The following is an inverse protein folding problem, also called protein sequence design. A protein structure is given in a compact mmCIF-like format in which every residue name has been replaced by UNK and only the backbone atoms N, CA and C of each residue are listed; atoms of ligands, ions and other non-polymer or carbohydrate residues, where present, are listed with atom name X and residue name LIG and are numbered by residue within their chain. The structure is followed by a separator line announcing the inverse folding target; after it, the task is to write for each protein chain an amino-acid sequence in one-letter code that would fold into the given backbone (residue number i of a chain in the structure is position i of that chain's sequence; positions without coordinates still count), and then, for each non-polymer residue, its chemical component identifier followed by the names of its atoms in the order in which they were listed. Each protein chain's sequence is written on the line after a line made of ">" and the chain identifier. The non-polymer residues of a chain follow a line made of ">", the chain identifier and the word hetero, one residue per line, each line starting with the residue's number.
data_IF_457650502000
#
_entry.id   IF_457650502000
#
_cell.length_a   1.000
_cell.length_b   1.000
_cell.length_c   1.000
_cell.angle_alpha   90.00
_cell.angle_beta   90.00
_cell.angle_gamma   90.00
#
_symmetry.space_group_name_H-M   'P 1'
#
loop_
_entity.id
_entity.type
_entity.pdbx_description
1 polymer ?
#
# COMPACT_ATOMS: atom_id res chain seq x y z
N UNK A 1 35.58 -1.61 -24.34
CA UNK A 1 34.05 -1.32 -23.26
C UNK A 1 33.25 -2.40 -22.83
N UNK A 2 33.58 -3.22 -21.76
CA UNK A 2 32.68 -4.20 -21.28
C UNK A 2 31.90 -3.60 -20.67
N UNK A 3 30.08 -3.16 -21.48
CA UNK A 3 29.61 -2.87 -20.05
C UNK A 3 28.98 -3.68 -19.16
N UNK A 4 29.06 -3.54 -17.50
CA UNK A 4 28.97 -4.28 -16.65
C UNK A 4 27.12 -4.69 -16.62
N UNK A 5 26.82 -6.10 -16.39
CA UNK A 5 25.54 -6.09 -16.56
C UNK A 5 24.69 -5.55 -15.18
N UNK A 6 23.78 -4.19 -15.39
CA UNK A 6 23.17 -4.08 -14.43
C UNK A 6 22.69 -5.01 -13.50
N UNK A 7 23.08 -5.79 -12.48
CA UNK A 7 22.18 -6.29 -11.86
C UNK A 7 20.96 -6.00 -11.67
N UNK A 8 19.93 -6.19 -12.07
CA UNK A 8 18.45 -6.14 -11.70
C UNK A 8 17.82 -6.58 -10.39
N UNK A 9 17.72 -5.85 -10.08
CA UNK A 9 17.30 -6.21 -8.29
C UNK A 9 15.90 -7.27 -8.35
N UNK A 10 15.62 -8.34 -7.19
CA UNK A 10 15.40 -9.70 -7.68
C UNK A 10 13.59 -9.18 -7.66
N UNK A 11 12.64 -9.50 -8.04
CA UNK A 11 11.02 -9.35 -8.50
C UNK A 11 11.01 -9.14 -7.17
N UNK A 12 9.78 -8.20 -7.18
CA UNK A 12 8.93 -8.33 -5.81
C UNK A 12 7.77 -9.55 -5.69
N UNK A 13 8.26 -10.22 -4.77
CA UNK A 13 7.27 -11.55 -4.27
C UNK A 13 5.99 -10.80 -3.87
N UNK A 14 4.79 -11.71 -4.42
CA UNK A 14 3.14 -11.04 -4.20
C UNK A 14 2.66 -12.21 -3.74
N UNK A 15 2.19 -12.39 -2.87
CA UNK A 15 0.58 -12.94 -2.75
C UNK A 15 -0.36 -12.32 -3.70
N UNK A 16 -0.72 -13.41 -4.52
CA UNK A 16 -1.80 -12.59 -5.44
C UNK A 16 -3.21 -13.68 -5.33
N UNK A 17 -4.61 -12.62 -5.80
CA UNK A 17 -5.55 -13.58 -5.70
C UNK A 17 -6.42 -12.93 -6.47
N UNK A 18 -7.25 -13.42 -7.27
CA UNK A 18 -8.27 -12.91 -8.33
C UNK A 18 -7.54 -13.32 -9.70
N UNK A 19 -8.59 -13.37 -10.42
CA UNK A 19 -8.27 -13.85 -12.22
C UNK A 19 -7.19 -13.17 -12.86
N UNK A 20 -6.10 -13.79 -13.47
CA UNK A 20 -5.07 -13.48 -14.02
C UNK A 20 -5.44 -11.93 -15.27
N UNK A 21 -6.59 -12.22 -16.10
CA UNK A 21 -7.11 -11.65 -17.16
C UNK A 21 -7.94 -10.10 -16.53
N UNK A 22 -8.14 -9.73 -15.28
CA UNK A 22 -8.73 -8.63 -14.29
C UNK A 22 -8.72 -7.71 -15.39
N UNK A 23 -9.14 -6.62 -15.61
CA UNK A 23 -9.20 -5.35 -16.31
C UNK A 23 -8.71 -4.30 -14.78
N UNK A 24 -9.20 -4.65 -14.08
CA UNK A 24 -8.48 -4.03 -12.68
C UNK A 24 -7.73 -4.79 -11.75
N UNK A 25 -6.13 -3.71 -11.94
CA UNK A 25 -5.19 -4.46 -11.20
C UNK A 25 -5.40 -3.60 -10.27
N UNK A 26 -5.14 -4.18 -8.39
CA UNK A 26 -5.02 -4.03 -6.72
C UNK A 26 -3.97 -4.00 -6.35
N UNK A 27 -2.74 -3.01 -6.51
CA UNK A 27 -1.81 -3.79 -5.47
C UNK A 27 -1.59 -2.94 -3.80
N UNK A 28 -1.45 -3.93 -3.21
CA UNK A 28 -2.24 -3.13 -1.56
C UNK A 28 -0.63 -3.97 -1.00
N UNK A 29 -0.51 -2.92 -0.06
CA UNK A 29 0.55 -2.75 1.44
C UNK A 29 0.10 -3.01 2.72
N UNK A 30 1.33 -3.74 3.35
CA UNK A 30 0.53 -4.28 4.97
C UNK A 30 0.47 -3.12 6.12
N UNK A 31 0.09 -2.48 7.27
CA UNK A 31 0.49 -1.73 8.07
C UNK A 31 2.23 -2.39 8.65
N UNK A 32 2.03 -0.91 9.49
CA UNK A 32 3.39 -1.51 10.49
C UNK A 32 3.91 -2.73 11.24
N UNK A 33 2.79 -3.19 11.95
CA UNK A 33 2.76 -3.84 12.77
C UNK A 33 2.45 -5.12 12.56
N UNK A 34 2.07 -5.37 11.31
CA UNK A 34 1.69 -6.76 10.30
C UNK A 34 2.14 -7.30 9.12
N UNK A 35 2.26 -8.41 8.48
CA UNK A 35 2.65 -8.59 6.93
C UNK A 35 1.00 -8.95 6.19
N UNK A 36 1.78 -8.99 5.37
CA UNK A 36 0.56 -9.15 3.72
C UNK A 36 -0.54 -10.33 4.20
N UNK A 37 -0.17 -11.13 5.01
CA UNK A 37 -1.03 -12.33 4.90
C UNK A 37 -1.54 -12.19 6.38
N UNK A 38 -2.01 -11.25 7.02
CA UNK A 38 -2.84 -11.07 7.96
C UNK A 38 -4.35 -11.97 7.47
N UNK A 39 -5.34 -12.03 8.62
CA UNK A 39 -6.70 -12.58 7.95
C UNK A 39 -7.20 -11.28 7.59
N UNK A 40 -7.25 -10.04 7.80
CA UNK A 40 -7.51 -8.64 7.81
C UNK A 40 -7.48 -8.44 6.14
N UNK A 41 -6.09 -8.89 6.09
CA UNK A 41 -5.70 -8.42 4.80
C UNK A 41 -6.07 -9.55 3.10
N UNK A 42 -6.27 -10.60 3.82
CA UNK A 42 -6.70 -11.88 3.21
C UNK A 42 -8.20 -11.45 2.93
N UNK A 43 -8.51 -11.52 3.90
CA UNK A 43 -10.24 -10.77 3.72
C UNK A 43 -10.52 -9.86 2.92
N UNK A 44 -9.86 -8.64 2.50
CA UNK A 44 -10.20 -7.66 1.67
C UNK A 44 -9.67 -8.16 0.48
N UNK A 45 -8.40 -9.39 0.68
CA UNK A 45 -8.07 -9.33 -1.02
C UNK A 45 -8.97 -10.36 -1.72
N UNK A 46 -9.92 -11.07 -0.77
CA UNK A 46 -10.77 -12.19 -1.53
C UNK A 46 -11.94 -11.47 -1.84
N UNK A 47 -12.74 -10.97 -1.10
CA UNK A 47 -13.95 -9.62 -1.40
C UNK A 47 -13.47 -9.15 -2.34
N UNK A 48 -12.12 -8.56 -2.93
CA UNK A 48 -12.04 -7.59 -4.31
C UNK A 48 -11.69 -8.65 -5.20
N UNK A 49 -11.07 -10.01 -5.02
CA UNK A 49 -10.80 -11.04 -6.29
C UNK A 49 -12.46 -11.45 -6.11
N UNK A 50 -13.32 -11.86 -5.47
CA UNK A 50 -14.61 -12.04 -5.56
C UNK A 50 -15.89 -11.10 -7.09
N UNK A 51 -14.93 -9.73 -6.47
CA UNK A 51 -15.50 -9.12 -7.29
C UNK A 51 -15.19 -8.81 -8.48
N UNK A 52 -14.02 -9.73 -9.51
CA UNK A 52 -13.18 -9.91 -10.26
C UNK A 52 -12.08 -8.75 -10.26
N UNK A 53 -11.96 -8.29 -9.58
CA UNK A 53 -10.44 -7.58 -9.32
C UNK A 53 -9.45 -8.64 -9.05
N UNK A 54 -8.09 -8.40 -9.93
CA UNK A 54 -7.02 -9.18 -9.29
C UNK A 54 -6.31 -8.30 -8.43
N UNK A 55 -5.63 -9.00 -7.23
CA UNK A 55 -5.10 -8.18 -6.08
C UNK A 55 -3.57 -8.61 -6.12
N UNK A 56 -2.60 -7.88 -6.01
CA UNK A 56 -1.39 -8.40 -5.84
C UNK A 56 -1.17 -7.48 -3.87
N UNK A 57 -0.71 -8.46 -3.09
CA UNK A 57 0.19 -7.73 -1.70
C UNK A 57 1.32 -7.95 -1.41
N UNK A 58 2.00 -7.23 -1.62
CA UNK A 58 3.43 -7.30 -1.49
C UNK A 58 4.01 -6.83 0.51
N UNK A 59 5.49 -7.35 0.63
CA UNK A 59 5.56 -6.82 1.92
C UNK A 59 6.92 -5.39 1.52
N UNK A 60 6.72 -5.20 2.48
CA UNK A 60 8.30 -4.04 2.76
C UNK A 60 9.10 -4.42 3.07
N UNK A 61 10.46 -3.77 2.67
CA UNK A 61 11.95 -4.28 3.41
C UNK A 61 12.12 -5.18 4.87
N UNK A 62 11.65 -4.37 5.64
CA UNK A 62 11.51 -4.53 7.18
C UNK A 62 10.87 -5.49 6.84
N UNK A 63 9.95 -5.82 6.60
CA UNK A 63 8.75 -6.78 7.24
C UNK A 63 9.27 -8.41 6.24
N UNK A 64 9.94 -8.28 5.20
CA UNK A 64 10.77 -9.42 4.99
C UNK A 64 12.00 -9.79 5.68
N UNK A 65 12.47 -8.84 5.99
CA UNK A 65 13.76 -8.98 6.50
C UNK A 65 13.30 -9.62 8.40
N UNK A 66 11.81 -9.34 8.83
CA UNK A 66 11.28 -9.82 9.99
C UNK A 66 10.75 -11.06 9.76
N UNK A 67 10.06 -11.56 8.55
CA UNK A 67 10.03 -12.98 8.21
C UNK A 67 10.92 -13.80 8.34
N UNK A 68 12.39 -13.24 7.48
CA UNK A 68 13.51 -14.57 7.61
C UNK A 68 13.82 -14.13 8.58
N UNK A 69 14.11 -13.59 9.90
CA UNK A 69 15.18 -13.32 11.00
C UNK A 69 14.50 -13.64 12.03
N UNK A 70 12.74 -13.36 12.19
CA UNK A 70 12.06 -13.67 13.31
C UNK A 70 12.38 -12.40 14.41
N UNK A 71 13.35 -11.72 13.85
CA UNK A 71 13.69 -10.42 15.00
C UNK A 71 12.72 -9.02 14.06
N UNK A 72 12.16 -8.50 15.74
CA UNK A 72 11.18 -7.23 15.22
C UNK A 72 12.23 -6.31 14.74
N UNK A 73 11.90 -5.81 13.98
CA UNK A 73 12.58 -4.51 13.14
C UNK A 73 11.07 -3.44 13.01
N UNK A 74 11.86 -2.16 13.30
CA UNK A 74 10.75 -1.00 13.07
C UNK A 74 10.23 -0.98 11.67
N UNK A 75 9.48 -0.36 11.09
CA UNK A 75 9.45 0.20 9.67
C UNK A 75 10.45 0.93 9.35
N UNK A 76 10.88 0.30 8.03
CA UNK A 76 12.15 1.65 7.46
C UNK A 76 11.94 3.12 7.01
N UNK A 77 12.57 3.60 7.34
CA UNK A 77 12.34 5.25 6.51
C UNK A 77 11.53 5.35 5.25
N UNK A 78 10.39 6.34 5.52
CA UNK A 78 10.15 6.67 4.17
C UNK A 78 10.38 6.50 2.85
N UNK A 79 11.86 7.37 2.53
CA UNK A 79 12.64 6.99 1.35
C UNK A 79 12.19 5.54 0.72
N UNK A 80 12.52 4.59 2.08
CA UNK A 80 12.88 3.14 1.73
C UNK A 80 11.64 2.91 1.40
N UNK A 81 10.51 3.19 1.88
CA UNK A 81 9.40 2.57 1.70
C UNK A 81 8.81 3.21 0.72
N UNK A 82 8.67 4.57 -0.06
CA UNK A 82 8.27 4.87 -1.22
C UNK A 82 9.01 4.20 -2.08
N UNK A 83 10.29 4.06 -2.34
CA UNK A 83 11.03 3.07 -3.34
C UNK A 83 10.59 1.62 -3.56
N UNK A 84 10.88 1.09 -2.14
CA UNK A 84 9.59 -0.61 -2.05
C UNK A 84 8.50 -0.44 -3.05
N UNK A 85 7.69 0.60 -2.49
CA UNK A 85 6.59 1.06 -3.12
C UNK A 85 7.03 0.76 -5.08
N UNK A 86 7.51 2.11 -5.50
CA UNK A 86 7.43 2.35 -6.52
C UNK A 86 7.94 0.68 -7.52
N UNK A 87 8.84 0.13 -7.07
CA UNK A 87 9.71 -1.46 -7.59
C UNK A 87 8.13 -2.19 -7.34
N UNK A 88 7.77 -2.00 -6.47
CA UNK A 88 6.61 -3.59 -6.27
C UNK A 88 5.13 -3.49 -7.54
N UNK A 89 5.12 -1.34 -7.62
CA UNK A 89 4.25 -1.53 -8.47
C UNK A 89 4.57 -1.20 -9.96
N UNK A 90 5.88 -1.30 -10.19
CA UNK A 90 6.18 -1.88 -12.03
C UNK A 90 6.38 -3.15 -11.69
N UNK A 91 6.94 -4.00 -10.86
CA UNK A 91 6.57 -5.56 -10.90
C UNK A 91 5.28 -6.20 -10.95
N UNK A 92 4.29 -5.34 -10.34
CA UNK A 92 2.70 -5.88 -10.26
C UNK A 92 2.03 -5.33 -11.74
N UNK A 93 2.81 -4.41 -12.61
CA UNK A 93 2.04 -4.03 -13.94
C UNK A 93 3.06 -5.10 -14.71
N UNK A 94 4.11 -5.27 -14.22
CA UNK A 94 4.69 -5.91 -15.63
C UNK A 94 3.98 -7.84 -15.33
N UNK A 95 3.66 -8.00 -14.28
CA UNK A 95 3.15 -9.48 -13.65
C UNK A 95 1.33 -9.35 -14.11
N UNK A 96 0.74 -8.61 -14.99
CA UNK A 96 -0.37 -7.95 -14.80
C UNK A 96 -0.38 -7.04 -16.12
N UNK A 97 -0.41 -7.59 -17.27
CA UNK A 97 0.01 -7.03 -18.63
C UNK A 97 -1.46 -6.30 -19.36
N UNK A 98 -2.59 -7.43 -18.56
CA UNK A 98 -3.94 -6.96 -19.09
C UNK A 98 -5.01 -5.93 -18.30
N UNK A 99 -3.97 -5.51 -17.44
CA UNK A 99 -4.77 -4.17 -16.76
C UNK A 99 -5.22 -3.23 -17.21
N UNK A 100 -5.96 -2.31 -17.43
CA UNK A 100 -6.83 -1.33 -17.59
C UNK A 100 -6.45 -0.14 -16.82
N UNK A 101 -6.55 -0.78 -15.58
CA UNK A 101 -6.81 0.46 -14.35
C UNK A 101 -5.94 -0.25 -13.47
N UNK A 102 -5.18 0.65 -12.40
CA UNK A 102 -3.89 -0.06 -11.39
C UNK A 102 -4.57 0.84 -9.96
N UNK A 103 -5.17 0.39 -9.20
CA UNK A 103 -5.67 0.89 -7.90
C UNK A 103 -4.20 0.23 -7.04
N UNK A 104 -4.06 1.46 -6.09
CA UNK A 104 -2.84 1.24 -5.27
C UNK A 104 -3.92 1.79 -3.76
N UNK A 105 -2.49 0.96 -2.58
CA UNK A 105 -3.67 1.56 -1.51
C UNK A 105 -2.82 0.35 0.03
N UNK A 106 -3.63 0.38 1.05
CA UNK A 106 -3.10 -0.77 2.05
C UNK A 106 -3.63 -0.55 3.09
N UNK A 107 -3.24 -0.97 4.26
CA UNK A 107 -3.49 -1.17 5.16
C UNK A 107 -2.68 0.08 6.13
N UNK A 108 -3.64 1.36 6.47
CA UNK A 108 -2.78 2.10 8.09
C UNK A 108 -1.50 2.63 6.89
N UNK A 109 0.15 2.45 7.73
CA UNK A 109 0.98 3.05 6.84
C UNK A 109 1.00 2.45 5.69
N UNK A 110 0.73 1.12 5.42
CA UNK A 110 0.86 0.76 3.92
C UNK A 110 0.21 1.96 2.68
N UNK A 111 -1.56 2.10 2.96
CA UNK A 111 -2.28 3.20 2.42
C UNK A 111 -1.46 4.38 2.58
N UNK A 112 -1.28 5.11 3.60
CA UNK A 112 -0.75 6.15 4.16
C UNK A 112 0.88 6.57 2.65
N UNK A 113 1.51 5.46 2.76
CA UNK A 113 2.64 5.37 1.81
C UNK A 113 2.72 5.50 0.39
N UNK A 114 1.13 4.89 -0.11
CA UNK A 114 0.36 4.74 -1.20
C UNK A 114 -0.12 6.07 -1.47
N UNK A 115 -0.62 6.61 -0.56
CA UNK A 115 -1.32 8.33 -1.00
C UNK A 115 -0.63 9.18 -1.08
N UNK A 116 1.06 8.74 -0.60
CA UNK A 116 2.19 10.11 -0.24
C UNK A 116 2.89 9.82 -2.31
N UNK A 117 2.93 8.83 -3.01
CA UNK A 117 3.02 8.79 -4.57
C UNK A 117 2.09 8.35 -5.68
N UNK A 118 0.78 8.37 -5.20
CA UNK A 118 -0.46 8.28 -6.00
C UNK A 118 -0.10 8.68 -7.13
N UNK A 119 -0.22 10.37 -7.18
CA UNK A 119 -0.18 10.91 -8.37
C UNK A 119 1.23 10.84 -9.38
N UNK A 120 2.37 10.73 -8.62
CA UNK A 120 3.68 10.83 -9.51
C UNK A 120 3.23 9.37 -10.39
N UNK A 121 2.80 8.38 -9.52
CA UNK A 121 2.50 6.98 -10.31
C UNK A 121 1.32 6.63 -11.12
N UNK A 122 1.00 7.64 -11.82
CA UNK A 122 -0.56 8.21 -12.15
C UNK A 122 -1.25 6.96 -11.73
N UNK A 123 -1.39 6.58 -10.53
CA UNK A 123 -2.43 5.41 -10.19
C UNK A 123 -4.27 5.93 -10.53
N UNK A 124 -5.13 5.24 -10.67
CA UNK A 124 -6.20 5.37 -11.43
C UNK A 124 -7.23 5.07 -10.08
N UNK A 125 -6.87 5.25 -8.90
CA UNK A 125 -7.49 5.07 -7.48
C UNK A 125 -6.29 4.46 -6.39
N UNK A 126 -7.03 5.19 -5.18
CA UNK A 126 -6.47 4.86 -4.10
C UNK A 126 -7.70 4.22 -3.28
N UNK A 127 -6.82 3.35 -2.39
CA UNK A 127 -7.55 2.68 -1.09
C UNK A 127 -7.41 3.06 0.14
N UNK A 128 -7.09 3.48 1.02
CA UNK A 128 -6.86 3.34 2.20
C UNK A 128 -7.54 2.67 3.42
N UNK A 129 -7.16 1.73 4.06
CA UNK A 129 -7.77 0.86 5.02
C UNK A 129 -7.14 1.48 6.20
N UNK A 130 -7.83 2.41 6.97
CA UNK A 130 -7.57 2.88 8.82
C UNK A 130 -6.67 3.74 8.31
N UNK A 131 -6.70 4.88 7.71
CA UNK A 131 -5.39 6.02 7.43
C UNK A 131 -4.95 6.25 8.76
N UNK A 132 -3.75 6.38 8.83
CA UNK A 132 -3.28 7.07 10.13
C UNK A 132 -3.05 8.68 10.15
N UNK A 133 -4.02 9.38 10.05
CA UNK A 133 -4.11 10.75 10.21
C UNK A 133 -3.29 11.39 11.09
N UNK A 134 -2.36 10.56 12.24
CA UNK A 134 -1.32 11.27 13.43
C UNK A 134 -1.13 10.24 13.89
N UNK A 135 0.35 10.27 14.50
CA UNK A 135 0.85 9.29 14.95
C UNK A 135 0.36 8.43 16.52
N UNK A 136 0.19 7.88 16.80
CA UNK A 136 -0.69 7.49 18.37
C UNK A 136 -0.27 8.59 19.73
N UNK A 137 -1.47 9.17 20.11
CA UNK A 137 -1.18 10.08 20.93
C UNK A 137 -0.85 10.88 20.78
N UNK A 138 -0.94 11.18 19.92
CA UNK A 138 -0.34 12.89 19.07
C UNK A 138 -1.41 13.43 17.78
N UNK A 139 -2.65 13.71 18.09
CA UNK A 139 -2.87 14.36 17.70
C UNK A 139 -3.03 15.60 16.71
N UNK A 140 -2.49 16.39 17.60
CA UNK A 140 -1.85 17.87 16.97
C UNK A 140 -0.66 17.57 15.88
N UNK A 141 -0.50 15.87 15.57
CA UNK A 141 1.13 15.65 14.52
C UNK A 141 0.40 15.53 13.55
N UNK A 142 -0.66 16.14 12.51
CA UNK A 142 -1.29 15.40 11.18
C UNK A 142 -0.13 15.23 10.29
N UNK A 143 -1.03 13.93 9.37
CA UNK A 143 -0.60 13.71 8.57
C UNK A 143 -0.89 13.78 7.15
N UNK A 144 -1.35 14.69 6.82
CA UNK A 144 -2.96 15.32 6.10
C UNK A 144 -2.31 16.17 4.52
N UNK A 145 -1.04 16.89 5.13
CA UNK A 145 -1.04 17.90 4.21
C UNK A 145 -0.71 17.85 2.71
N UNK A 146 -0.21 16.36 2.15
CA UNK A 146 -0.40 15.84 0.48
C UNK A 146 -1.46 15.54 0.48
N UNK A 147 -3.04 15.40 1.22
CA UNK A 147 -4.07 14.83 0.67
C UNK A 147 -4.61 15.64 -0.01
N UNK A 148 -4.58 17.37 0.65
CA UNK A 148 -5.19 18.61 0.39
C UNK A 148 -4.76 18.61 -1.40
N UNK A 149 -3.68 18.26 -1.77
CA UNK A 149 -3.38 18.64 -3.17
C UNK A 149 -3.76 16.72 -4.35
N UNK A 150 -3.98 16.05 -3.49
CA UNK A 150 -3.93 14.74 -3.99
C UNK A 150 -4.86 14.75 -5.10
N UNK A 151 -4.69 14.74 -6.36
CA UNK A 151 -5.37 14.35 -8.06
C UNK A 151 -6.19 13.19 -8.04
N UNK A 152 -5.19 12.16 -7.54
CA UNK A 152 -5.98 10.47 -7.19
C UNK A 152 -6.88 10.32 -6.59
N UNK A 153 -8.10 10.08 -7.28
CA UNK A 153 -9.62 9.35 -6.67
C UNK A 153 -8.94 8.50 -5.39
N UNK A 154 -9.69 8.68 -4.72
CA UNK A 154 -9.20 8.26 -3.05
C UNK A 154 -10.74 7.39 -2.70
N UNK A 155 -10.61 6.95 -2.12
CA UNK A 155 -11.35 5.66 -1.06
C UNK A 155 -10.33 5.85 0.59
N UNK A 156 -10.65 6.71 1.33
CA UNK A 156 -10.28 6.35 2.62
C UNK A 156 -11.31 5.43 3.33
N UNK A 157 -11.90 4.13 4.26
CA UNK A 157 -12.50 3.43 4.96
C UNK A 157 -11.61 3.29 6.19
N UNK A 158 -12.50 4.30 7.09
CA UNK A 158 -11.65 4.62 8.55
C UNK A 158 -13.08 3.85 9.37
N UNK A 159 -11.97 3.43 10.51
CA UNK A 159 -12.66 2.96 11.72
C UNK A 159 -13.72 3.92 12.55
N UNK A 160 -14.55 3.78 13.16
CA UNK A 160 -15.03 5.27 13.78
C UNK A 160 -14.23 5.46 15.57
N UNK A 161 -13.74 4.78 15.69
CA UNK A 161 -12.75 4.21 16.60
C UNK A 161 -11.17 4.42 16.69
N UNK A 162 -11.20 4.47 15.89
CA UNK A 162 -9.39 4.20 15.26
C UNK A 162 -8.97 5.46 16.12
N UNK A 163 -7.91 5.23 16.94
CA UNK A 163 -6.75 5.96 17.85
C UNK A 163 -6.01 6.90 17.08
N UNK A 164 -6.19 6.70 15.44
CA UNK A 164 -4.68 7.44 14.92
C UNK A 164 -5.88 8.67 13.91
N UNK A 165 -6.99 8.55 14.50
CA UNK A 165 -8.25 9.27 13.38
C UNK A 165 -9.17 8.99 13.46
N UNK A 166 -9.93 9.05 15.08
CA UNK A 166 -11.60 8.55 15.15
C UNK A 166 -12.66 9.85 14.19
N UNK A 167 -13.85 9.15 14.14
CA UNK A 167 -14.55 10.01 13.31
C UNK A 167 -15.13 11.22 13.43
N UNK A 168 -15.36 11.61 15.02
CA UNK A 168 -15.01 13.60 15.63
C UNK A 168 -13.92 14.08 14.75
N UNK A 169 -12.68 13.75 14.43
CA UNK A 169 -11.46 14.13 14.49
C UNK A 169 -11.14 14.12 12.74
N UNK A 170 -11.59 13.15 12.27
CA UNK A 170 -11.79 12.99 10.61
C UNK A 170 -12.61 13.66 10.24
N UNK A 171 -13.69 14.01 10.54
CA UNK A 171 -14.61 15.11 10.39
C UNK A 171 -14.36 16.93 10.12
N UNK A 172 -13.57 16.81 11.50
CA UNK A 172 -12.89 18.39 11.59
C UNK A 172 -11.54 18.68 10.64
N UNK A 173 -11.24 17.61 9.95
CA UNK A 173 -9.53 17.85 9.10
C UNK A 173 -10.30 18.31 7.53
N UNK A 174 -10.36 19.48 7.33
CA UNK A 174 -10.99 20.34 5.74
C UNK A 174 -9.46 20.75 5.17
#
# INVERSE_FOLDING_TARGET
>A
MISSPISKSPPTEFLTTGPSTAATLIVLAHGAGAAMDTPFMETISNGLAGAGHRVLRFEFPYMQRRRRTAIKAPPDRPPVLLASWQKALRDARDASPHHQQCIIGGKSMGGRIASMLADEVEADGLICLGYPFHPPGKPDRLRVDHLQSLRCRSLILQGERDTMGCRDEVAGYR
#
